data_IF_755818355541
#
_entry.id   IF_755818355541
#
_cell.length_a   1.000
_cell.length_b   1.000
_cell.length_c   1.000
_cell.angle_alpha   90.00
_cell.angle_beta   90.00
_cell.angle_gamma   90.00
#
_symmetry.space_group_name_H-M   'P 1'
#
loop_
_entity.id
_entity.type
_entity.pdbx_description
1 polymer ?
#
# COMPACT_ATOMS: atom_id res chain seq x y z
N UNK A 1 -26.15 48.77 56.85
CA UNK A 1 -24.92 49.02 55.49
C UNK A 1 -23.92 48.57 55.94
N UNK A 2 -23.44 47.10 55.56
CA UNK A 2 -23.37 46.45 54.45
C UNK A 2 -23.47 45.16 54.29
N UNK A 3 -24.56 44.32 53.36
CA UNK A 3 -23.89 43.18 53.23
C UNK A 3 -22.70 42.18 52.19
N UNK A 4 -21.94 41.81 53.11
CA UNK A 4 -20.81 41.27 52.37
C UNK A 4 -21.44 39.81 51.65
N UNK A 5 -21.66 39.69 50.52
CA UNK A 5 -22.09 39.07 49.52
C UNK A 5 -20.85 37.83 49.87
N UNK A 6 -20.83 36.66 50.28
CA UNK A 6 -19.24 36.02 49.69
C UNK A 6 -19.96 35.34 48.08
N UNK A 7 -19.00 35.68 47.35
CA UNK A 7 -19.39 34.89 45.86
C UNK A 7 -18.83 33.82 45.94
N UNK A 8 -19.62 32.68 46.46
CA UNK A 8 -19.24 31.31 45.82
C UNK A 8 -18.99 30.43 44.27
N UNK A 9 -17.57 30.96 44.44
CA UNK A 9 -17.53 30.50 42.59
C UNK A 9 -17.65 28.92 42.76
N UNK A 10 -18.68 28.38 41.73
CA UNK A 10 -18.65 27.33 41.30
C UNK A 10 -17.33 27.27 40.31
N UNK A 11 -16.81 26.33 40.54
CA UNK A 11 -16.03 25.51 39.76
C UNK A 11 -16.71 24.64 38.84
N UNK A 12 -16.93 25.10 37.52
CA UNK A 12 -17.78 24.21 36.41
C UNK A 12 -16.62 22.80 36.56
N UNK A 13 -15.92 21.61 37.05
CA UNK A 13 -15.60 20.47 36.31
C UNK A 13 -15.92 20.59 35.06
N UNK A 14 -15.21 21.28 34.36
CA UNK A 14 -15.49 20.77 32.50
C UNK A 14 -14.96 19.26 32.29
N UNK A 15 -16.22 18.42 32.44
CA UNK A 15 -16.06 17.12 32.26
C UNK A 15 -15.01 16.64 31.14
N UNK A 16 -13.81 15.92 31.33
CA UNK A 16 -12.82 15.87 30.51
C UNK A 16 -13.05 14.58 28.88
N UNK A 17 -13.73 15.65 28.27
CA UNK A 17 -14.12 14.46 27.18
C UNK A 17 -12.86 13.45 26.58
N UNK A 18 -12.84 12.23 27.10
CA UNK A 18 -11.17 11.41 26.75
C UNK A 18 -12.01 10.54 25.08
N UNK A 19 -11.41 11.31 23.93
CA UNK A 19 -10.85 10.68 22.87
C UNK A 19 -10.62 9.58 22.84
N UNK A 20 -11.75 8.17 22.32
CA UNK A 20 -10.15 6.81 21.84
C UNK A 20 -9.49 7.10 20.98
N UNK A 21 -8.43 6.55 20.95
CA UNK A 21 -7.53 6.57 20.43
C UNK A 21 -7.78 6.45 18.65
N UNK A 22 -7.27 7.53 17.35
CA UNK A 22 -7.79 7.25 16.29
C UNK A 22 -6.87 5.98 15.56
N UNK A 23 -7.49 5.23 15.07
CA UNK A 23 -7.57 3.91 14.33
C UNK A 23 -7.19 4.48 13.33
N UNK A 24 -5.75 3.64 12.70
CA UNK A 24 -5.14 4.01 11.45
C UNK A 24 -6.06 3.72 10.68
N UNK A 25 -6.21 4.14 9.87
CA UNK A 25 -7.06 3.78 7.80
C UNK A 25 -5.95 3.11 7.33
N UNK A 26 -6.70 1.81 7.08
CA UNK A 26 -5.92 1.03 6.48
C UNK A 26 -5.31 1.69 4.97
N UNK A 27 -4.31 1.31 4.61
CA UNK A 27 -3.99 1.57 3.12
C UNK A 27 -4.69 0.80 2.06
N UNK A 28 -5.20 1.47 1.08
CA UNK A 28 -5.95 0.85 -0.17
C UNK A 28 -5.34 1.03 -1.29
N UNK A 29 -4.87 -0.20 -1.81
CA UNK A 29 -3.88 -0.45 -2.82
C UNK A 29 -5.56 -0.41 -3.99
N UNK A 30 -4.64 0.51 -5.44
CA UNK A 30 -5.69 -0.20 -6.21
C UNK A 30 -5.48 -0.88 -7.21
N UNK A 31 -5.72 -2.20 -6.92
CA UNK A 31 -5.45 -3.51 -8.08
C UNK A 31 -5.66 -3.42 -9.19
N UNK A 32 -6.74 -2.78 -10.19
CA UNK A 32 -7.10 -2.45 -11.24
C UNK A 32 -6.74 -1.26 -11.94
N UNK A 33 -6.27 -0.33 -11.58
CA UNK A 33 -5.17 0.25 -11.60
C UNK A 33 -3.75 0.06 -12.09
N UNK A 34 -3.46 -0.87 -10.77
CA UNK A 34 -1.83 -1.55 -11.30
C UNK A 34 -1.72 -2.40 -12.09
N UNK A 35 -3.43 -3.29 -12.58
CA UNK A 35 -3.38 -4.42 -13.69
C UNK A 35 -2.96 -3.51 -14.72
N UNK A 36 -3.89 -2.63 -15.10
CA UNK A 36 -3.79 -1.67 -16.34
C UNK A 36 -2.56 -1.23 -16.71
N UNK A 37 -1.68 -0.60 -15.41
CA UNK A 37 -0.20 0.03 -15.51
C UNK A 37 1.02 -1.45 -16.15
N UNK A 38 0.95 -2.96 -15.83
CA UNK A 38 1.36 -3.69 -16.07
C UNK A 38 1.20 -4.45 -17.31
N UNK A 39 -0.24 -4.15 -17.94
CA UNK A 39 -0.79 -4.63 -19.05
C UNK A 39 0.04 -3.56 -20.42
N UNK A 40 0.29 -2.05 -19.68
CA UNK A 40 0.98 -1.02 -20.18
C UNK A 40 2.50 -1.58 -20.72
N UNK A 41 3.19 -1.80 -19.88
CA UNK A 41 4.80 -1.90 -19.53
C UNK A 41 4.58 -3.26 -20.60
N UNK A 42 3.74 -4.14 -21.41
CA UNK A 42 3.85 -4.90 -21.61
C UNK A 42 3.44 -4.52 -23.26
N UNK A 43 3.37 -3.00 -24.00
CA UNK A 43 3.05 -2.51 -25.39
C UNK A 43 4.16 -1.72 -25.80
N UNK A 44 4.66 -2.09 -26.67
CA UNK A 44 5.96 -1.96 -27.21
C UNK A 44 5.80 0.05 -27.90
N UNK A 45 4.51 0.47 -27.62
CA UNK A 45 3.87 2.07 -27.83
C UNK A 45 3.83 2.39 -26.41
N UNK A 46 4.29 2.12 -25.17
CA UNK A 46 4.01 2.52 -24.03
C UNK A 46 5.34 2.96 -24.17
N UNK A 47 5.90 4.58 -23.66
CA UNK A 47 7.19 5.21 -23.01
C UNK A 47 7.79 4.22 -22.01
N UNK A 48 7.24 3.70 -21.25
CA UNK A 48 7.83 2.39 -19.98
C UNK A 48 7.26 0.89 -20.42
N UNK A 49 7.78 0.53 -21.74
CA UNK A 49 7.38 -0.46 -22.10
C UNK A 49 8.58 -1.19 -21.29
N UNK A 50 8.66 -2.26 -20.91
CA UNK A 50 9.49 -3.16 -20.38
C UNK A 50 10.50 -4.38 -21.43
N UNK A 51 11.38 -4.34 -21.07
CA UNK A 51 12.43 -5.07 -21.62
C UNK A 51 11.91 -6.89 -21.98
N UNK A 52 11.23 -7.57 -23.35
CA UNK A 52 11.10 -9.25 -23.24
C UNK A 52 11.51 -9.86 -22.32
N UNK A 53 12.59 -9.65 -21.49
CA UNK A 53 12.97 -10.52 -20.63
C UNK A 53 12.41 -10.46 -19.36
N UNK A 54 11.49 -9.23 -19.33
CA UNK A 54 10.88 -9.21 -17.79
C UNK A 54 9.45 -9.52 -18.05
N UNK A 55 8.54 -9.76 -19.84
CA UNK A 55 7.54 -9.84 -19.68
C UNK A 55 7.12 -11.11 -18.96
N UNK A 56 7.84 -12.20 -18.59
CA UNK A 56 7.26 -13.42 -18.04
C UNK A 56 6.71 -12.47 -16.30
N UNK A 57 7.73 -12.04 -16.07
CA UNK A 57 7.74 -11.62 -14.91
C UNK A 57 6.55 -11.18 -14.36
N UNK A 58 6.32 -10.28 -15.41
CA UNK A 58 4.71 -8.97 -15.13
C UNK A 58 3.57 -9.92 -15.77
N UNK A 59 3.52 -10.96 -16.66
CA UNK A 59 2.49 -11.42 -16.40
C UNK A 59 2.64 -12.03 -15.38
N UNK A 60 3.26 -13.10 -14.63
CA UNK A 60 3.44 -13.88 -13.36
C UNK A 60 2.42 -12.90 -12.40
N UNK A 61 2.91 -11.57 -12.38
CA UNK A 61 2.38 -10.54 -11.63
C UNK A 61 0.69 -10.70 -11.64
N UNK A 62 0.75 -10.18 -12.96
CA UNK A 62 -0.81 -9.68 -13.24
C UNK A 62 -2.15 -10.70 -12.79
N UNK A 63 -1.38 -11.93 -13.34
CA UNK A 63 -2.44 -13.03 -13.23
C UNK A 63 -2.56 -13.20 -11.16
N UNK A 64 -1.82 -13.11 -11.02
CA UNK A 64 -1.65 -12.79 -9.53
C UNK A 64 -2.87 -12.34 -8.89
N UNK A 65 -2.83 -11.06 -9.09
CA UNK A 65 -3.50 -9.64 -9.13
C UNK A 65 -5.09 -10.32 -9.45
N UNK A 66 -5.14 -10.87 -10.93
CA UNK A 66 -6.64 -11.50 -10.99
C UNK A 66 -7.02 -12.39 -9.91
N UNK A 67 -6.46 -13.37 -10.32
CA UNK A 67 -6.73 -14.42 -8.73
C UNK A 67 -6.84 -13.93 -7.65
N UNK A 68 -6.66 -12.97 -6.71
CA UNK A 68 -6.70 -12.40 -5.54
C UNK A 68 -5.42 -12.90 -4.50
N UNK A 69 -4.49 -13.60 -5.24
CA UNK A 69 -3.02 -13.74 -4.58
C UNK A 69 -2.27 -12.57 -4.24
N UNK A 70 -2.48 -11.64 -4.92
CA UNK A 70 -1.47 -10.24 -4.68
C UNK A 70 -2.71 -9.29 -4.15
N UNK A 71 -2.08 -8.44 -3.07
CA UNK A 71 -2.86 -7.04 -2.65
C UNK A 71 -2.18 -5.99 -3.12
N UNK A 72 -0.94 -6.34 -3.38
CA UNK A 72 -0.09 -4.62 -3.62
C UNK A 72 0.05 -4.13 -2.27
N UNK A 73 0.17 -5.01 -0.95
CA UNK A 73 0.35 -4.38 0.09
C UNK A 73 1.68 -4.86 0.83
N UNK A 74 2.29 -6.12 0.31
CA UNK A 74 3.00 -7.28 0.23
C UNK A 74 4.40 -6.92 -0.62
N UNK A 75 5.59 -6.46 -0.70
CA UNK A 75 6.49 -6.80 -1.31
C UNK A 75 7.17 -8.41 -1.74
N UNK A 76 6.80 -8.55 -3.18
CA UNK A 76 6.64 -10.01 -3.69
C UNK A 76 7.35 -9.18 -4.91
N UNK A 77 8.62 -10.43 -4.91
CA UNK A 77 9.21 -10.92 -6.01
C UNK A 77 9.37 -11.78 -6.72
N UNK A 78 9.47 -11.39 -8.36
CA UNK A 78 9.21 -12.55 -9.08
C UNK A 78 10.66 -12.84 -10.33
N UNK A 79 10.76 -13.84 -10.15
CA UNK A 79 11.94 -14.83 -10.71
C UNK A 79 11.64 -15.63 -12.10
N UNK A 80 11.80 -15.18 -13.39
CA UNK A 80 11.12 -16.20 -14.33
C UNK A 80 9.47 -16.75 -14.13
N UNK A 81 8.84 -15.48 -13.65
CA UNK A 81 7.48 -16.22 -13.47
C UNK A 81 7.01 -16.65 -11.93
N UNK A 82 7.97 -16.73 -11.33
CA UNK A 82 7.61 -17.57 -9.92
C UNK A 82 7.89 -16.29 -8.93
N UNK A 83 7.36 -17.09 -7.86
CA UNK A 83 7.64 -15.90 -6.41
C UNK A 83 9.01 -16.69 -5.62
N UNK A 84 9.54 -15.55 -5.84
CA UNK A 84 10.85 -15.86 -5.52
C UNK A 84 11.65 -14.95 -4.27
N UNK A 85 12.70 -15.39 -3.41
CA UNK A 85 13.18 -14.54 -2.32
C UNK A 85 13.71 -13.03 -3.04
N UNK A 86 13.33 -12.19 -2.24
CA UNK A 86 14.01 -10.92 -2.75
C UNK A 86 15.38 -10.71 -2.71
N UNK A 87 16.12 -11.54 -1.95
CA UNK A 87 17.92 -11.96 -2.22
C UNK A 87 18.13 -12.60 -3.44
N UNK A 88 17.22 -13.24 -4.17
CA UNK A 88 17.69 -13.81 -5.00
C UNK A 88 17.19 -12.83 -6.73
N UNK A 89 16.55 -11.76 -6.11
CA UNK A 89 16.57 -10.91 -7.14
C UNK A 89 17.70 -9.82 -7.87
N UNK A 90 18.89 -10.00 -7.04
CA UNK A 90 19.90 -9.53 -7.68
C UNK A 90 21.36 -10.79 -8.03
N UNK A 91 21.20 -11.77 -8.11
CA UNK A 91 21.93 -12.56 -8.74
C UNK A 91 21.16 -13.16 -9.97
N UNK A 92 19.91 -13.24 -10.17
CA UNK A 92 19.06 -13.57 -11.34
C UNK A 92 19.46 -13.12 -12.52
N UNK A 93 20.07 -14.07 -13.84
CA UNK A 93 20.05 -13.55 -15.06
C UNK A 93 19.31 -13.08 -16.09
N UNK A 94 18.24 -13.74 -15.88
CA UNK A 94 16.65 -13.24 -16.81
C UNK A 94 16.27 -11.89 -15.98
N UNK A 95 16.44 -11.47 -15.26
CA UNK A 95 16.14 -10.47 -14.72
C UNK A 95 14.84 -10.43 -13.44
N UNK A 96 14.33 -9.56 -12.53
CA UNK A 96 13.76 -9.88 -11.82
C UNK A 96 12.35 -8.60 -11.67
N UNK A 97 11.37 -8.99 -11.12
CA UNK A 97 10.56 -8.13 -11.14
C UNK A 97 9.65 -7.82 -9.60
N UNK A 98 9.77 -6.29 -9.30
CA UNK A 98 9.35 -6.43 -7.59
C UNK A 98 8.08 -5.42 -7.43
N UNK A 99 6.96 -6.21 -6.89
CA UNK A 99 5.96 -5.22 -6.23
C UNK A 99 6.57 -4.58 -4.91
N UNK A 100 6.17 -3.57 -4.56
CA UNK A 100 6.42 -2.54 -3.27
C UNK A 100 4.77 -2.04 -2.92
#
# INVERSE_FOLDING_TARGET
MADRKTDKKADKKADKIEFPPAMPIPPVFDVEARIKDLQGFLNPSNPNYQPKRQHVNIRAVIKLYEEGKLDGLQRTTFIDGKIDPYEEAFTAKSGSWTEI
#
